data_IF_162796394309
#
_entry.id   IF_162796394309
#
_cell.length_a   1.000
_cell.length_b   1.000
_cell.length_c   1.000
_cell.angle_alpha   90.00
_cell.angle_beta   90.00
_cell.angle_gamma   90.00
#
_symmetry.space_group_name_H-M   'P 1'
#
loop_
_entity.id
_entity.type
_entity.pdbx_description
1 polymer ?
#
# COMPACT_ATOMS: atom_id res chain seq x y z
N UNK A 1 -21.70 16.45 -6.40
CA UNK A 1 -20.52 15.98 -7.60
C UNK A 1 -19.48 17.31 -6.87
N UNK A 2 -18.52 17.00 -6.94
CA UNK A 2 -17.09 17.85 -6.62
C UNK A 2 -16.12 17.93 -7.33
N UNK A 3 -16.00 18.93 -7.67
CA UNK A 3 -14.63 19.61 -8.79
C UNK A 3 -13.70 20.48 -7.93
N UNK A 4 -12.39 19.75 -8.85
CA UNK A 4 -10.98 20.80 -7.81
C UNK A 4 -10.33 19.60 -7.03
N UNK A 5 -9.34 20.05 -6.34
CA UNK A 5 -8.36 19.30 -5.68
C UNK A 5 -9.30 18.94 -4.28
N UNK A 6 -8.62 17.51 -4.02
CA UNK A 6 -9.70 16.11 -3.50
C UNK A 6 -9.16 15.21 -3.17
N UNK A 7 -8.57 14.99 -1.75
CA UNK A 7 -8.01 14.30 -1.19
C UNK A 7 -8.84 12.74 -1.69
N UNK A 8 -8.07 11.91 -3.00
CA UNK A 8 -8.40 10.64 -3.78
C UNK A 8 -7.83 9.26 -3.05
N UNK A 9 -8.42 8.54 -2.24
CA UNK A 9 -7.81 7.14 -1.35
C UNK A 9 -8.87 6.58 -1.67
N UNK A 10 -8.00 5.18 -1.62
CA UNK A 10 -9.23 3.66 -1.43
C UNK A 10 -8.13 2.52 -1.12
N UNK A 11 -8.24 1.33 -0.96
CA UNK A 11 -7.69 0.43 -0.31
C UNK A 11 -8.13 -0.11 0.93
N UNK A 12 -7.94 -1.65 1.25
CA UNK A 12 -8.23 -2.02 2.34
C UNK A 12 -7.15 -2.44 2.89
N UNK A 13 -5.96 -3.04 2.35
CA UNK A 13 -4.44 -3.46 2.98
C UNK A 13 -4.15 -2.19 3.85
N UNK A 14 -3.46 -2.58 4.88
CA UNK A 14 -2.53 -2.21 6.11
C UNK A 14 -1.41 -1.58 5.46
N UNK A 15 -0.86 -2.82 4.82
CA UNK A 15 0.77 -2.55 4.27
C UNK A 15 0.84 -2.36 2.77
N UNK A 16 0.06 -2.94 1.94
CA UNK A 16 -0.18 -2.61 0.55
C UNK A 16 -1.08 -2.70 0.11
N UNK A 17 -1.62 -1.83 -1.02
CA UNK A 17 -2.78 -1.51 -1.57
C UNK A 17 -2.68 -1.83 -3.07
N UNK A 18 -3.34 -3.05 -3.59
CA UNK A 18 -2.83 -3.11 -4.89
C UNK A 18 -4.11 -2.18 -5.73
N UNK A 19 -4.98 -1.70 -5.73
CA UNK A 19 -5.93 -1.35 -6.15
C UNK A 19 -5.74 0.51 -5.89
N UNK A 20 -4.69 0.79 -5.16
CA UNK A 20 -4.34 2.00 -4.99
C UNK A 20 -3.41 2.79 -6.22
N UNK A 21 -3.77 3.35 -7.09
CA UNK A 21 -3.00 4.02 -7.94
C UNK A 21 -3.15 5.47 -8.18
N UNK A 22 -3.49 6.39 -7.56
CA UNK A 22 -3.58 7.47 -7.20
C UNK A 22 -1.69 7.97 -6.45
N UNK A 23 -2.16 7.45 -4.86
CA UNK A 23 -0.96 7.75 -4.37
C UNK A 23 -0.61 6.06 -3.66
N UNK A 24 -0.08 5.38 -4.21
CA UNK A 24 0.49 4.44 -4.11
C UNK A 24 1.18 4.25 -2.13
N UNK A 25 0.77 3.76 -1.49
CA UNK A 25 1.33 3.68 -0.12
C UNK A 25 2.91 3.13 -0.50
N UNK A 26 3.94 3.62 0.04
CA UNK A 26 5.25 2.93 0.62
C UNK A 26 5.12 2.28 2.03
N UNK A 27 5.38 1.49 1.76
CA UNK A 27 4.93 0.07 3.02
C UNK A 27 6.30 0.78 4.25
N UNK A 28 7.25 1.04 3.63
CA UNK A 28 8.82 1.33 4.82
C UNK A 28 8.36 3.18 5.14
N UNK A 29 7.66 3.99 4.37
CA UNK A 29 7.97 5.18 4.92
C UNK A 29 6.71 5.45 5.87
N UNK A 30 7.43 5.87 6.93
CA UNK A 30 6.38 6.68 8.29
C UNK A 30 5.90 8.32 7.98
N UNK A 31 6.61 8.84 6.94
CA UNK A 31 6.40 10.22 6.50
C UNK A 31 4.99 10.58 5.77
N UNK A 32 4.84 9.27 4.67
CA UNK A 32 3.69 9.38 3.50
C UNK A 32 2.47 10.13 3.70
N UNK A 33 2.68 10.99 2.93
CA UNK A 33 1.53 11.90 2.48
C UNK A 33 0.72 12.17 1.26
N UNK A 34 -0.72 11.58 1.77
CA UNK A 34 -1.55 11.80 0.54
C UNK A 34 -1.76 13.17 0.32
N UNK A 35 -1.92 13.92 -0.93
CA UNK A 35 -1.72 14.93 -1.45
C UNK A 35 -3.64 14.54 -2.62
N UNK A 36 -4.07 15.82 -1.93
CA UNK A 36 -5.01 16.08 -3.13
C UNK A 36 -4.61 15.97 -4.54
N UNK A 37 -5.62 15.65 -5.53
CA UNK A 37 -5.55 15.71 -6.78
C UNK A 37 -7.30 16.33 -7.47
N UNK A 38 -6.79 17.29 -8.33
CA UNK A 38 -7.41 17.85 -9.58
C UNK A 38 -8.18 16.44 -10.18
N UNK A 39 -9.70 16.65 -9.57
CA UNK A 39 -10.70 15.85 -9.88
C UNK A 39 -12.08 16.35 -9.94
N UNK A 40 -12.93 15.84 -11.31
CA UNK A 40 -14.37 15.67 -11.39
C UNK A 40 -14.43 14.41 -10.79
N UNK A 41 -15.31 14.43 -9.64
CA UNK A 41 -16.06 13.20 -9.06
C UNK A 41 -17.37 13.24 -9.07
N UNK A 42 -18.11 12.35 -9.20
CA UNK A 42 -19.83 12.20 -9.85
C UNK A 42 -19.64 10.66 -8.80
N UNK A 43 -20.65 11.01 -7.74
CA UNK A 43 -20.96 10.02 -6.54
C UNK A 43 -22.50 9.36 -6.55
N UNK A 44 -23.01 8.73 -6.70
CA UNK A 44 -24.28 8.40 -5.91
C UNK A 44 -24.60 7.09 -4.97
N UNK A 45 -24.99 7.05 -3.75
CA UNK A 45 -24.84 6.77 -2.83
C UNK A 45 -26.26 5.67 -2.42
N UNK A 46 -26.53 4.52 -2.15
CA UNK A 46 -27.87 3.94 -1.58
C UNK A 46 -27.52 2.78 -0.55
N UNK A 47 -29.20 3.13 0.20
CA UNK A 47 -28.73 1.91 1.39
C UNK A 47 -27.74 2.43 2.43
N UNK A 48 -27.46 1.71 2.97
CA UNK A 48 -26.55 2.06 4.34
C UNK A 48 -24.86 1.73 4.34
N UNK A 49 -24.49 1.49 3.09
CA UNK A 49 -23.21 1.13 2.33
C UNK A 49 -22.63 1.26 1.07
N UNK A 50 -23.72 1.23 0.42
CA UNK A 50 -24.15 0.89 -1.11
C UNK A 50 -23.61 2.24 -2.34
N UNK A 51 -22.94 2.12 -3.13
CA UNK A 51 -22.52 3.25 -3.96
C UNK A 51 -21.66 3.49 -5.25
N UNK A 52 -21.71 4.03 -6.00
CA UNK A 52 -21.12 4.24 -7.09
C UNK A 52 -20.15 5.92 -7.57
N UNK A 53 -19.18 5.45 -7.81
CA UNK A 53 -18.19 6.79 -8.13
C UNK A 53 -17.68 6.83 -9.55
N UNK A 54 -17.78 8.24 -10.09
CA UNK A 54 -17.45 7.93 -11.61
C UNK A 54 -16.07 9.56 -11.28
N UNK A 55 -14.95 9.07 -11.24
CA UNK A 55 -13.51 9.84 -11.13
C UNK A 55 -12.66 10.41 -12.51
N UNK A 56 -12.64 11.77 -12.90
CA UNK A 56 -12.09 11.44 -13.83
C UNK A 56 -10.92 12.89 -13.23
N UNK A 57 -9.99 12.20 -13.44
CA UNK A 57 -8.54 12.97 -12.63
C UNK A 57 -8.01 13.58 -14.09
N UNK A 58 -7.30 14.51 -13.24
CA UNK A 58 -6.41 15.04 -14.44
C UNK A 58 -5.09 15.95 -13.96
N UNK A 59 -4.13 15.47 -14.08
CA UNK A 59 -2.84 15.65 -13.88
C UNK A 59 -2.02 16.57 -15.20
N UNK A 60 -1.91 17.76 -14.88
CA UNK A 60 -0.74 18.52 -15.54
C UNK A 60 -1.90 19.79 -16.41
N UNK A 61 -1.06 20.98 -15.98
CA UNK A 61 -1.30 22.22 -16.52
C UNK A 61 -0.55 22.33 -17.97
N UNK A 62 0.23 21.33 -18.42
CA UNK A 62 1.38 21.35 -19.67
C UNK A 62 1.07 20.68 -20.58
N UNK A 63 0.24 20.83 -21.04
CA UNK A 63 -0.13 20.59 -22.71
C UNK A 63 -0.11 18.99 -23.16
N UNK A 64 0.60 18.05 -21.81
CA UNK A 64 0.49 16.35 -22.45
C UNK A 64 -1.20 15.97 -22.07
N UNK A 65 -1.57 15.20 -23.08
CA UNK A 65 -2.96 14.29 -22.77
C UNK A 65 -2.50 13.10 -22.00
N UNK A 66 -1.58 12.46 -21.98
CA UNK A 66 -0.51 11.30 -21.42
C UNK A 66 -1.07 11.48 -19.91
N UNK A 67 -1.59 12.27 -19.12
CA UNK A 67 -1.65 12.46 -17.56
C UNK A 67 -3.32 12.49 -17.04
N UNK A 68 -3.94 11.72 -17.81
CA UNK A 68 -5.95 12.17 -17.51
C UNK A 68 -6.28 10.33 -16.85
N UNK A 69 -6.86 10.11 -15.97
CA UNK A 69 -7.35 8.89 -15.53
C UNK A 69 -8.74 8.79 -15.38
N UNK A 70 -9.59 7.84 -15.76
CA UNK A 70 -10.73 7.99 -15.45
C UNK A 70 -11.13 6.49 -14.35
N UNK A 71 -12.28 6.29 -13.79
CA UNK A 71 -12.40 5.35 -12.62
C UNK A 71 -13.60 5.41 -12.02
N UNK A 72 -13.98 4.42 -12.41
CA UNK A 72 -15.11 3.46 -12.28
C UNK A 72 -15.13 2.91 -10.59
N UNK A 73 -16.18 2.91 -9.68
CA UNK A 73 -16.07 2.73 -8.46
C UNK A 73 -17.75 2.04 -8.10
N UNK A 74 -17.45 0.70 -7.49
CA UNK A 74 -19.08 0.33 -7.17
C UNK A 74 -18.29 -0.21 -5.66
N UNK A 75 -19.41 0.09 -4.76
CA UNK A 75 -19.51 -0.13 -3.23
C UNK A 75 -21.01 -0.61 -2.72
N UNK A 76 -20.57 -2.09 -2.02
CA UNK A 76 -22.16 -1.91 -1.23
C UNK A 76 -21.46 -2.81 0.14
N UNK A 77 -22.19 -2.53 1.09
CA UNK A 77 -22.02 -3.78 2.17
C UNK A 77 -23.04 -4.66 2.45
N UNK A 78 -22.71 -5.82 2.22
CA UNK A 78 -23.82 -7.01 2.59
C UNK A 78 -23.13 -8.02 3.79
N UNK A 79 -24.42 -7.99 4.70
CA UNK A 79 -24.36 -8.77 6.32
C UNK A 79 -23.04 -8.20 6.72
N UNK A 80 -22.76 -6.76 6.64
CA UNK A 80 -21.57 -6.21 7.66
C UNK A 80 -20.18 -6.66 6.66
N UNK A 81 -20.07 -6.84 5.91
CA UNK A 81 -18.73 -6.63 4.98
C UNK A 81 -18.79 -5.81 3.92
N UNK A 82 -18.00 -4.91 3.89
CA UNK A 82 -17.46 -4.06 3.07
C UNK A 82 -16.75 -4.75 1.71
N UNK A 83 -17.70 -4.49 0.55
CA UNK A 83 -17.37 -5.00 -0.92
C UNK A 83 -17.24 -3.72 -2.01
N UNK A 84 -15.92 -3.83 -2.83
CA UNK A 84 -16.13 -3.01 -4.14
C UNK A 84 -15.62 -3.14 -5.19
N UNK A 85 -16.15 -3.16 -6.40
CA UNK A 85 -15.08 -3.06 -7.79
C UNK A 85 -14.39 -1.92 -7.90
N UNK A 86 -13.39 -1.74 -8.62
CA UNK A 86 -12.84 -0.69 -9.53
C UNK A 86 -12.42 -0.89 -10.82
N UNK A 87 -12.44 -0.27 -11.36
CA UNK A 87 -12.46 -0.17 -13.08
C UNK A 87 -11.13 1.16 -13.29
N UNK A 88 -10.07 1.13 -13.39
CA UNK A 88 -9.29 2.04 -13.61
C UNK A 88 -9.05 2.44 -15.09
N UNK A 89 -8.73 3.33 -15.87
CA UNK A 89 -8.25 3.33 -17.27
C UNK A 89 -7.02 4.98 -17.02
N UNK A 90 -5.86 4.54 -17.48
CA UNK A 90 -5.09 5.50 -17.19
C UNK A 90 -3.92 5.06 -18.11
N UNK A 91 -2.70 6.38 -17.87
CA UNK A 91 -1.45 6.05 -19.28
C UNK A 91 -0.42 5.87 -17.69
N UNK A 92 0.34 4.73 -18.01
CA UNK A 92 0.94 4.37 -17.28
C UNK A 92 2.44 4.55 -17.80
N UNK A 93 3.48 5.44 -16.56
CA UNK A 93 5.39 5.69 -17.02
C UNK A 93 5.87 4.89 -16.14
N UNK A 94 5.24 3.81 -15.14
CA UNK A 94 5.85 3.17 -14.50
C UNK A 94 6.80 1.91 -14.80
N UNK A 95 6.52 1.55 -16.16
CA UNK A 95 7.13 -0.05 -16.74
C UNK A 95 8.47 0.48 -17.54
N UNK A 96 8.74 1.29 -18.08
CA UNK A 96 9.92 1.70 -18.77
C UNK A 96 10.00 3.51 -18.67
N UNK A 97 11.22 4.05 -17.87
CA UNK A 97 11.67 5.76 -17.68
C UNK A 97 10.56 5.84 -19.71
N UNK A 98 10.63 7.00 -19.25
CA UNK A 98 10.40 7.53 -21.06
C UNK A 98 9.06 6.75 -21.92
N UNK A 99 8.72 5.87 -21.62
CA UNK A 99 7.44 5.46 -22.07
C UNK A 99 5.97 5.38 -21.77
N UNK A 100 5.38 6.09 -22.01
CA UNK A 100 4.22 6.13 -21.94
C UNK A 100 2.70 4.84 -22.28
N UNK A 101 2.58 4.25 -21.65
CA UNK A 101 1.48 2.94 -21.71
C UNK A 101 0.26 3.12 -21.79
N UNK A 102 -1.11 2.42 -22.42
CA UNK A 102 -2.12 2.55 -21.79
C UNK A 102 -2.08 1.40 -20.54
N UNK A 103 -2.57 1.56 -19.70
CA UNK A 103 -2.95 0.78 -18.81
C UNK A 103 -4.43 0.43 -18.40
N UNK A 104 -5.19 -0.82 -18.20
CA UNK A 104 -6.58 -1.19 -17.54
C UNK A 104 -6.26 -1.69 -16.43
N UNK A 105 -6.57 -1.15 -15.00
CA UNK A 105 -6.89 -1.92 -14.07
C UNK A 105 -7.97 -2.59 -13.77
N UNK A 106 -8.78 -3.88 -13.42
CA UNK A 106 -9.45 -4.45 -12.99
C UNK A 106 -9.46 -5.01 -11.98
N UNK A 107 -10.33 -4.11 -10.80
CA UNK A 107 -9.83 -4.51 -9.35
C UNK A 107 -10.93 -5.17 -8.73
N UNK A 108 -10.97 -5.24 -7.36
CA UNK A 108 -11.74 -5.86 -6.07
C UNK A 108 -11.78 -5.43 -4.51
N UNK A 109 -11.92 -5.39 -3.91
CA UNK A 109 -11.74 -5.10 -2.48
C UNK A 109 -12.67 -5.82 -1.59
N UNK A 110 -12.02 -6.22 -0.15
CA UNK A 110 -13.51 -7.06 0.49
C UNK A 110 -12.78 -6.69 1.91
N UNK A 111 -13.52 -6.58 2.88
CA UNK A 111 -13.06 -6.00 4.10
C UNK A 111 -14.51 -6.20 5.07
N UNK A 112 -13.93 -6.75 6.32
CA UNK A 112 -15.17 -7.29 7.52
C UNK A 112 -14.30 -7.55 8.62
N UNK A 113 -15.12 -8.03 9.63
CA UNK A 113 -14.59 -9.02 10.93
C UNK A 113 -15.37 -10.36 10.88
N UNK A 114 -14.62 -11.23 11.54
CA UNK A 114 -15.53 -12.74 12.09
C UNK A 114 -15.11 -12.84 13.44
N UNK A 115 -15.16 -13.10 14.57
CA UNK A 115 -15.32 -13.70 15.79
C UNK A 115 -14.43 -12.60 16.10
N UNK A 116 -14.11 -11.38 16.15
CA UNK A 116 -13.33 -10.21 16.39
C UNK A 116 -11.95 -10.10 15.58
N UNK A 117 -12.23 -11.02 14.49
CA UNK A 117 -11.08 -10.99 13.49
C UNK A 117 -10.88 -10.06 12.45
N UNK A 118 -10.46 -8.98 12.51
CA UNK A 118 -10.40 -8.42 10.87
C UNK A 118 -9.82 -9.05 9.87
N UNK A 119 -10.47 -8.99 8.36
CA UNK A 119 -10.14 -9.17 7.39
C UNK A 119 -9.84 -8.66 6.44
N UNK A 120 -9.02 -9.24 5.23
CA UNK A 120 -9.33 -8.05 4.34
C UNK A 120 -8.93 -8.51 3.10
N UNK A 121 -8.94 -8.44 1.68
CA UNK A 121 -8.38 -8.97 0.63
C UNK A 121 -8.87 -7.42 -0.38
N UNK A 122 -7.90 -7.32 -1.18
CA UNK A 122 -7.80 -6.65 -2.20
C UNK A 122 -7.03 -7.01 -3.60
N UNK A 123 -7.13 -7.00 -4.86
CA UNK A 123 -6.94 -7.80 -5.66
C UNK A 123 -7.27 -6.73 -7.17
N UNK A 124 -6.51 -6.65 -7.92
CA UNK A 124 -5.95 -6.27 -9.44
C UNK A 124 -5.56 -6.77 -10.69
N UNK A 125 -6.04 -7.02 -11.51
CA UNK A 125 -5.23 -7.46 -13.05
C UNK A 125 -4.77 -6.23 -13.72
N UNK A 126 -4.11 -5.89 -13.98
CA UNK A 126 -3.54 -4.66 -14.74
C UNK A 126 -2.89 -4.97 -16.25
N UNK A 127 -3.97 -4.81 -16.53
CA UNK A 127 -4.05 -5.08 -18.71
C UNK A 127 -2.91 -3.73 -19.43
N UNK A 128 -2.08 -4.36 -19.87
CA UNK A 128 -1.17 -3.52 -21.39
C UNK A 128 -1.91 -4.02 -22.17
N UNK A 129 -1.96 -2.89 -23.36
CA UNK A 129 -1.99 -2.93 -24.42
C UNK A 129 -0.69 -4.12 -25.45
N UNK A 130 0.65 -3.90 -24.66
CA UNK A 130 1.58 -5.17 -25.08
C UNK A 130 1.34 -6.25 -24.31
N UNK A 131 0.90 -7.55 -24.37
CA UNK A 131 1.03 -8.85 -24.09
C UNK A 131 2.24 -9.30 -23.62
N UNK A 132 3.87 -8.57 -22.97
CA UNK A 132 3.59 -9.57 -21.52
C UNK A 132 3.64 -8.72 -20.17
N UNK A 133 3.41 -7.26 -20.98
CA UNK A 133 3.37 -6.70 -19.55
C UNK A 133 2.10 -6.49 -18.28
N UNK A 134 1.14 -7.22 -18.78
CA UNK A 134 0.03 -7.95 -17.99
C UNK A 134 0.08 -8.21 -16.91
N UNK A 135 -0.13 -8.00 -15.44
CA UNK A 135 0.00 -8.64 -14.52
C UNK A 135 -1.00 -9.00 -13.30
N UNK A 136 -1.64 -9.46 -12.83
CA UNK A 136 -2.07 -9.70 -11.23
C UNK A 136 -1.33 -9.20 -10.17
N UNK A 137 -1.96 -8.35 -9.11
CA UNK A 137 -1.54 -8.41 -7.91
C UNK A 137 -2.56 -8.66 -6.99
N UNK A 138 -2.13 -8.80 -5.38
CA UNK A 138 -3.67 -9.29 -4.69
C UNK A 138 -2.87 -9.08 -3.37
N UNK A 139 -3.34 -9.10 -2.19
CA UNK A 139 -3.47 -8.97 -0.67
C UNK A 139 -4.21 -9.17 -0.19
N UNK A 140 -4.07 -10.37 1.10
CA UNK A 140 -5.47 -10.81 1.97
C UNK A 140 -4.35 -10.30 3.18
N UNK A 141 -4.99 -10.17 4.40
CA UNK A 141 -5.03 -9.99 5.56
C UNK A 141 -5.67 -10.08 6.50
N UNK A 142 -5.93 -9.96 7.67
CA UNK A 142 -5.91 -10.34 8.80
C UNK A 142 -5.33 -9.84 9.99
N UNK A 143 -6.15 -9.53 11.19
CA UNK A 143 -5.91 -8.68 12.70
C UNK A 143 -6.24 -8.91 13.67
N UNK A 144 -5.86 -9.24 14.59
CA UNK A 144 -7.08 -9.51 15.98
C UNK A 144 -6.25 -8.34 17.12
N UNK A 145 -7.15 -8.00 18.03
CA UNK A 145 -6.93 -7.40 19.45
C UNK A 145 -7.01 -7.84 20.22
N UNK A 146 -6.48 -8.76 21.03
CA UNK A 146 -6.27 -9.19 22.44
C UNK A 146 -6.79 -8.55 23.65
N UNK A 147 -7.53 -9.26 24.73
CA UNK A 147 -7.65 -8.76 26.01
C UNK A 147 -6.57 -7.73 26.61
N UNK A 148 -5.43 -8.11 26.63
CA UNK A 148 -4.32 -8.09 26.97
C UNK A 148 -3.88 -7.04 26.60
N UNK A 149 -4.55 -6.06 25.25
CA UNK A 149 -4.43 -4.79 24.16
C UNK A 149 -3.02 -4.96 23.48
N UNK A 150 -2.82 -6.34 23.12
CA UNK A 150 -1.54 -6.35 22.08
C UNK A 150 -2.59 -6.97 20.88
N UNK A 151 -2.72 -6.11 20.14
CA UNK A 151 -2.47 -6.05 18.25
C UNK A 151 -1.90 -6.46 17.73
N UNK A 152 -2.37 -7.89 16.79
CA UNK A 152 -1.20 -8.42 16.17
C UNK A 152 -1.98 -7.82 14.67
N UNK A 153 -1.44 -8.24 13.82
CA UNK A 153 -1.44 -8.25 12.35
C UNK A 153 -0.59 -8.98 11.70
N UNK A 154 -1.34 -9.60 10.50
CA UNK A 154 -0.41 -10.58 8.88
C UNK A 154 -1.47 -9.92 7.74
N UNK A 155 -0.27 -10.06 6.75
CA UNK A 155 -1.02 -9.30 5.77
C UNK A 155 0.05 -10.05 4.57
N UNK A 156 -0.37 -10.87 3.53
CA UNK A 156 0.47 -11.16 2.58
C UNK A 156 0.16 -10.63 1.26
N UNK A 157 1.22 -10.37 0.30
CA UNK A 157 1.01 -9.66 -0.86
C UNK A 157 1.58 -10.56 -1.77
N UNK A 158 0.77 -10.87 -3.21
CA UNK A 158 1.48 -11.47 -4.05
C UNK A 158 1.88 -10.47 -4.88
N UNK A 159 3.09 -10.17 -6.08
CA UNK A 159 3.07 -8.84 -6.67
C UNK A 159 3.72 -9.58 -7.85
N UNK A 160 2.57 -9.68 -9.01
CA UNK A 160 2.52 -10.21 -10.22
C UNK A 160 4.17 -9.47 -11.17
N UNK A 161 4.48 -8.48 -10.91
CA UNK A 161 5.70 -7.75 -11.75
C UNK A 161 7.17 -8.39 -11.04
N UNK A 162 6.86 -8.94 -9.35
CA UNK A 162 8.04 -8.97 -8.62
C UNK A 162 8.31 -10.21 -9.42
N UNK A 163 9.95 -10.29 -8.84
CA UNK A 163 10.72 -11.64 -9.55
C UNK A 163 10.33 -13.25 -8.23
N UNK A 164 10.72 -14.25 -8.78
CA UNK A 164 10.22 -15.70 -8.33
C UNK A 164 11.71 -16.28 -7.93
N UNK A 165 13.02 -14.97 -7.40
CA UNK A 165 14.16 -15.11 -6.60
C UNK A 165 14.71 -16.61 -7.00
N UNK A 166 14.33 -17.12 -8.22
CA UNK A 166 14.99 -18.20 -8.65
C UNK A 166 16.28 -17.65 -9.80
N UNK A 167 16.36 -16.66 -10.36
CA UNK A 167 17.55 -16.43 -10.75
C UNK A 167 18.64 -15.37 -9.65
N UNK A 168 19.61 -15.61 -10.22
CA UNK A 168 20.97 -14.78 -9.10
C UNK A 168 21.11 -13.43 -9.96
N UNK A 169 20.64 -13.15 -11.30
CA UNK A 169 20.51 -11.76 -11.49
C UNK A 169 19.06 -11.23 -11.88
N UNK A 170 18.11 -11.17 -10.89
CA UNK A 170 16.50 -11.12 -10.53
C UNK A 170 16.43 -9.51 -10.73
N UNK A 171 17.95 -8.94 -8.82
CA UNK A 171 17.46 -7.66 -8.84
C UNK A 171 18.36 -6.54 -9.47
N UNK A 172 18.04 -6.55 -10.42
CA UNK A 172 18.45 -5.30 -11.63
C UNK A 172 18.70 -3.98 -11.18
N UNK A 173 19.38 -3.00 -11.61
CA UNK A 173 19.44 -1.37 -11.06
C UNK A 173 18.52 -1.01 -11.39
N UNK A 174 17.92 -0.94 -12.84
CA UNK A 174 16.49 -0.19 -13.17
C UNK A 174 15.78 -0.67 -12.38
N UNK A 175 15.31 -1.99 -11.62
CA UNK A 175 14.07 -2.23 -10.56
C UNK A 175 14.45 -1.56 -9.33
N UNK A 176 15.69 -1.66 -9.20
CA UNK A 176 16.09 -0.65 -7.47
C UNK A 176 15.69 1.10 -8.35
N UNK A 177 16.05 1.37 -9.40
CA UNK A 177 15.48 2.66 -9.84
C UNK A 177 13.66 3.20 -9.90
N UNK A 178 13.42 1.66 -10.23
CA UNK A 178 12.11 1.81 -10.50
C UNK A 178 11.66 1.72 -8.83
N UNK A 179 12.06 1.37 -7.60
CA UNK A 179 11.74 1.42 -7.16
C UNK A 179 11.92 2.53 -5.63
N UNK A 180 13.34 2.85 -5.72
CA UNK A 180 13.68 3.99 -5.09
C UNK A 180 12.92 5.32 -5.78
N UNK A 181 12.20 5.06 -6.82
CA UNK A 181 11.24 6.51 -7.74
C UNK A 181 9.84 5.60 -7.18
N UNK A 182 9.39 4.86 -6.49
CA UNK A 182 7.93 4.43 -6.47
C UNK A 182 7.41 4.12 -7.35
N UNK A 183 8.01 3.65 -8.56
CA UNK A 183 7.29 3.40 -9.58
C UNK A 183 6.83 1.70 -9.26
N UNK A 184 7.49 0.67 -8.20
CA UNK A 184 7.84 -0.39 -7.85
C UNK A 184 7.44 -0.68 -6.85
N UNK A 185 6.66 -1.22 -6.12
CA UNK A 185 5.98 -1.52 -5.08
C UNK A 185 7.22 -2.49 -3.82
N UNK A 186 7.29 -3.76 -4.95
CA UNK A 186 8.43 -4.82 -4.18
C UNK A 186 9.31 -5.17 -5.20
N UNK A 187 10.15 -5.63 -4.99
CA UNK A 187 11.07 -6.65 -5.79
C UNK A 187 10.66 -7.93 -6.10
N UNK A 188 10.52 -8.68 -4.93
CA UNK A 188 9.80 -10.01 -4.71
C UNK A 188 8.76 -9.93 -5.51
N UNK A 189 8.06 -11.04 -5.71
CA UNK A 189 6.78 -11.60 -6.30
C UNK A 189 5.80 -11.93 -4.80
N UNK A 190 6.49 -12.43 -3.64
CA UNK A 190 5.80 -12.39 -2.88
C UNK A 190 6.41 -12.49 -1.27
N UNK A 191 5.80 -11.32 -0.65
CA UNK A 191 5.77 -10.64 0.75
C UNK A 191 5.55 -11.02 1.44
N UNK A 192 5.41 -10.99 2.71
CA UNK A 192 4.57 -11.22 4.09
C UNK A 192 5.16 -10.07 4.96
N UNK A 193 3.79 -9.56 5.57
CA UNK A 193 4.04 -8.69 6.83
C UNK A 193 3.74 -9.26 8.08
N UNK A 194 4.05 -9.49 9.01
CA UNK A 194 3.55 -9.68 10.47
C UNK A 194 4.17 -8.37 11.62
N UNK A 195 3.01 -8.29 12.16
CA UNK A 195 3.08 -7.19 13.06
C UNK A 195 2.84 -7.55 14.45
N UNK A 196 3.06 -6.80 15.52
CA UNK A 196 2.22 -6.99 16.76
C UNK A 196 3.05 -6.00 17.60
N UNK A 197 1.52 -5.09 18.45
CA UNK A 197 1.55 -4.07 18.90
C UNK A 197 1.35 -4.22 20.39
N UNK A 198 2.05 -4.17 21.19
CA UNK A 198 1.23 -4.18 22.79
C UNK A 198 1.42 -2.69 23.56
N UNK A 199 -0.04 -2.15 23.81
CA UNK A 199 -0.29 -0.66 24.63
C UNK A 199 -0.15 -1.09 26.05
N UNK A 200 0.92 -0.80 26.83
CA UNK A 200 1.51 -0.73 27.87
C UNK A 200 0.55 0.49 28.63
N UNK A 201 0.16 1.59 28.71
CA UNK A 201 -0.87 2.03 29.57
C UNK A 201 -1.23 2.93 28.61
N UNK A 202 -2.33 3.20 28.80
CA UNK A 202 -3.02 4.85 27.89
C UNK A 202 -1.74 5.54 27.25
N UNK A 203 -1.86 5.75 25.68
CA UNK A 203 -0.45 6.25 25.11
C UNK A 203 0.95 5.91 25.54
N UNK A 204 1.50 4.46 25.42
CA UNK A 204 2.54 4.13 25.71
C UNK A 204 2.60 2.76 25.03
N UNK A 205 3.01 2.47 23.37
CA UNK A 205 3.15 1.84 23.14
C UNK A 205 4.54 0.95 22.81
N UNK A 206 4.52 -0.28 22.82
CA UNK A 206 5.48 -1.16 21.81
C UNK A 206 5.11 -1.68 20.74
N UNK A 207 5.97 -1.73 19.64
CA UNK A 207 5.99 -2.62 18.88
C UNK A 207 7.06 -3.11 17.62
N UNK A 208 6.77 -4.63 17.10
CA UNK A 208 7.70 -5.41 16.27
C UNK A 208 6.88 -4.87 14.83
N UNK A 209 7.28 -4.99 13.52
CA UNK A 209 6.47 -5.48 12.28
C UNK A 209 7.85 -5.77 11.68
N UNK A 210 7.72 -6.92 11.14
CA UNK A 210 8.27 -7.78 10.15
C UNK A 210 8.07 -7.48 8.28
N UNK A 211 8.88 -7.03 7.68
CA UNK A 211 8.11 -7.60 6.01
C UNK A 211 9.28 -8.45 6.03
N UNK A 212 8.97 -9.98 5.21
CA UNK A 212 9.78 -10.80 5.28
C UNK A 212 9.28 -11.52 3.17
N UNK A 213 10.23 -11.30 2.56
CA UNK A 213 10.28 -12.24 1.41
C UNK A 213 10.45 -13.53 1.04
N UNK A 214 9.39 -14.30 1.58
CA UNK A 214 9.47 -15.75 1.73
C UNK A 214 10.51 -16.63 0.54
N UNK A 215 10.36 -15.86 -0.11
CA UNK A 215 11.08 -17.02 -1.44
C UNK A 215 12.86 -17.05 -1.32
N UNK A 216 13.01 -15.67 -0.90
CA UNK A 216 15.00 -15.42 -0.79
C UNK A 216 15.24 -15.69 0.50
N UNK A 217 14.32 -15.65 1.60
CA UNK A 217 14.58 -15.42 3.38
C UNK A 217 15.10 -14.18 3.56
N UNK A 218 15.16 -13.48 2.99
CA UNK A 218 15.06 -11.69 3.36
C UNK A 218 14.03 -11.30 3.70
N UNK A 219 14.39 -9.70 4.40
CA UNK A 219 13.38 -9.12 5.51
C UNK A 219 13.85 -8.16 5.90
N UNK A 220 12.56 -7.24 6.12
CA UNK A 220 13.08 -5.87 7.08
C UNK A 220 12.53 -6.21 8.65
N UNK A 221 13.34 -6.08 9.88
CA UNK A 221 12.34 -5.80 10.92
C UNK A 221 12.28 -4.24 11.57
N UNK A 222 11.18 -4.05 11.66
CA UNK A 222 10.67 -2.57 12.23
C UNK A 222 9.97 -2.14 13.66
N UNK A 223 11.70 -2.35 15.23
CA UNK A 223 10.70 -1.99 16.14
C UNK A 223 10.13 -0.60 15.99
N UNK A 224 9.24 -0.60 16.95
CA UNK A 224 8.34 0.97 17.43
C UNK A 224 8.15 0.93 18.76
N UNK A 225 8.49 2.06 19.26
CA UNK A 225 8.21 2.77 20.35
C UNK A 225 7.45 4.16 20.19
N UNK A 226 6.10 4.07 20.86
CA UNK A 226 5.66 5.34 21.18
C UNK A 226 5.39 5.90 22.67
N UNK A 227 5.94 7.14 22.78
CA UNK A 227 5.35 7.37 24.42
C UNK A 227 5.35 8.57 24.73
N UNK A 228 3.87 9.13 25.62
CA UNK A 228 3.76 10.44 25.49
C UNK A 228 4.83 10.62 26.86
N UNK A 229 5.69 12.08 27.16
CA UNK A 229 6.22 12.19 27.92
C UNK A 229 5.56 12.92 28.68
N UNK A 230 4.71 13.95 28.39
CA UNK A 230 4.01 14.82 28.99
C UNK A 230 2.31 15.20 28.28
N UNK A 231 1.61 15.92 28.88
CA UNK A 231 -0.08 15.88 28.13
C UNK A 231 0.48 16.70 26.71
N UNK A 232 1.39 17.27 26.99
CA UNK A 232 1.88 17.73 24.91
C UNK A 232 2.92 17.61 24.18
N UNK A 233 3.51 16.61 24.70
CA UNK A 233 5.08 16.05 24.30
C UNK A 233 4.74 14.64 24.16
N UNK A 234 4.79 14.22 22.53
CA UNK A 234 5.01 13.01 22.21
C UNK A 234 6.37 12.52 21.80
N UNK A 235 6.94 11.43 22.20
CA UNK A 235 8.10 10.76 21.38
C UNK A 235 7.54 9.56 20.74
N UNK A 236 8.17 9.22 19.44
CA UNK A 236 7.81 8.10 18.36
C UNK A 236 9.60 7.79 18.31
N UNK A 237 9.67 6.29 17.99
CA UNK A 237 11.10 5.95 18.01
C UNK A 237 10.53 4.77 16.34
N UNK A 238 11.66 4.85 15.81
CA UNK A 238 10.83 3.59 14.55
C UNK A 238 12.35 3.09 13.92
N UNK A 239 12.62 2.15 14.22
CA UNK A 239 13.85 1.50 13.39
C UNK A 239 13.30 0.29 12.13
N UNK A 240 14.54 0.49 11.06
CA UNK A 240 15.19 -0.26 9.98
C UNK A 240 16.06 -1.01 10.15
N UNK A 241 15.34 -2.59 10.20
CA UNK A 241 16.92 -3.44 10.50
C UNK A 241 16.44 -4.34 9.24
N UNK A 242 17.26 -4.36 8.21
CA UNK A 242 17.29 -5.36 7.19
C UNK A 242 18.33 -6.31 7.46
N UNK A 243 18.05 -8.04 6.88
CA UNK A 243 18.48 -9.48 6.96
C UNK A 243 18.32 -10.16 5.85
N UNK A 244 19.19 -10.56 5.37
CA UNK A 244 18.70 -11.47 4.12
C UNK A 244 20.45 -11.87 3.51
N UNK A 245 20.60 -12.45 2.33
CA UNK A 245 21.90 -12.98 2.15
C UNK A 245 22.00 -11.71 0.85
N UNK A 246 23.36 -11.10 0.47
CA UNK A 246 23.34 -10.21 -0.52
C UNK A 246 23.24 -10.04 -1.85
N UNK A 247 22.97 -11.23 -2.53
CA UNK A 247 21.91 -11.13 -3.63
C UNK A 247 20.17 -11.19 -3.00
N UNK A 248 19.77 -11.17 -2.09
CA UNK A 248 18.56 -11.04 -1.63
C UNK A 248 17.66 -9.51 -1.80
N UNK A 249 16.22 -9.55 -2.04
CA UNK A 249 15.86 -8.53 -2.25
C UNK A 249 16.57 -7.03 -1.12
N UNK A 250 16.09 -7.78 0.53
CA UNK A 250 16.55 -6.96 1.33
C UNK A 250 18.18 -7.14 1.86
N UNK A 251 18.87 -7.84 1.16
CA UNK A 251 20.07 -8.14 1.56
C UNK A 251 21.17 -7.26 0.48
N UNK A 252 20.66 -7.13 -0.53
CA UNK A 252 21.67 -6.48 -1.66
C UNK A 252 21.27 -5.20 -1.16
N UNK A 253 20.10 -4.32 -0.26
CA UNK A 253 19.49 -3.00 -0.25
C UNK A 253 20.01 -2.90 1.04
N UNK A 254 20.62 -3.34 2.17
CA UNK A 254 20.63 -3.58 3.46
C UNK A 254 20.06 -2.29 4.54
N UNK A 255 19.19 -1.74 4.87
CA UNK A 255 18.66 -0.75 5.22
C UNK A 255 19.16 -0.76 7.32
N UNK A 256 20.08 -0.17 7.77
CA UNK A 256 20.59 0.15 9.45
C UNK A 256 20.34 1.12 9.28
N UNK A 257 18.65 1.93 10.08
CA UNK A 257 18.52 3.07 10.44
C UNK A 257 16.91 3.63 11.25
N UNK A 258 16.53 4.55 11.38
CA UNK A 258 15.77 4.81 12.02
C UNK A 258 15.18 6.02 11.91
N UNK A 259 14.02 6.75 12.23
CA UNK A 259 13.75 8.24 12.83
C UNK A 259 13.10 7.95 14.28
N UNK A 260 13.71 9.10 14.97
CA UNK A 260 13.42 9.67 16.20
C UNK A 260 12.24 10.94 16.03
N UNK A 261 11.31 11.29 16.41
CA UNK A 261 10.81 12.22 16.20
C UNK A 261 9.59 12.50 17.40
N UNK A 262 10.18 14.24 17.94
CA UNK A 262 9.59 14.50 19.01
C UNK A 262 8.15 15.39 19.11
N UNK A 263 7.15 15.41 19.10
CA UNK A 263 6.06 16.37 18.75
C UNK A 263 5.73 16.97 20.12
N UNK A 264 5.68 18.44 20.13
CA UNK A 264 5.23 18.65 20.51
C UNK A 264 3.91 19.79 20.34
N UNK A 265 2.75 20.23 21.44
CA UNK A 265 1.39 20.92 21.01
C UNK A 265 1.68 21.88 22.18
N UNK A 266 0.89 23.09 21.17
CA UNK A 266 0.89 24.10 21.81
C UNK A 266 -0.66 24.84 21.81
#
# INVERSE_FOLDING_TARGET
MRIGKQPLAWGTGYVWNPTEIIAPKLAYDPSYRRDGENALKLAASWGSGGGAEAIGVLRGVTGRPDSAMVIGRLKENIFGFDLAAIGAWFWDTTTTPDTTRRRLLLGGQFAGEIWNIGLWAEGGYNLYEEDPLSYAEFVVGLDHTFTFRTHVMAEYLYYGRGFDGEAADDYTFDGWLERASGLRKAMGRHLVYLGADQTIISFHSIGIGAIVNPVDGSGIVIPRLSLNLADNLDLSAFGLISFGDEESEFGAAPVKGGILRLTGYF
#
